data_IF_701851320870
#
_entry.id   IF_701851320870
#
_cell.length_a   1.000
_cell.length_b   1.000
_cell.length_c   1.000
_cell.angle_alpha   90.00
_cell.angle_beta   90.00
_cell.angle_gamma   90.00
#
_symmetry.space_group_name_H-M   'P 1'
#
loop_
_entity.id
_entity.type
_entity.pdbx_description
1 polymer ?
#
# COMPACT_ATOMS: atom_id res chain seq x y z
N UNK A 1 -4.31 26.58 -1.12
CA UNK A 1 -4.55 25.51 -2.17
C UNK A 1 -3.09 25.22 -2.60
N UNK A 2 -2.28 25.14 -2.31
CA UNK A 2 -1.03 24.36 -2.87
C UNK A 2 -0.37 22.93 -2.33
N UNK A 3 -0.78 22.43 -1.21
CA UNK A 3 -0.48 20.82 -1.23
C UNK A 3 -0.94 19.93 -1.82
N UNK A 4 -1.95 19.72 -2.53
CA UNK A 4 -2.25 18.47 -3.25
C UNK A 4 -1.62 18.16 -4.71
N UNK A 5 -1.08 19.09 -4.79
CA UNK A 5 -0.34 18.65 -6.46
C UNK A 5 1.70 18.02 -6.05
N UNK A 6 2.00 18.52 -4.45
CA UNK A 6 3.35 17.92 -4.13
C UNK A 6 3.20 16.63 -3.93
N UNK A 7 2.09 15.65 -3.63
CA UNK A 7 2.31 13.92 -2.98
C UNK A 7 2.67 13.57 -4.34
N UNK A 8 2.51 13.48 -5.48
CA UNK A 8 2.54 12.89 -6.75
C UNK A 8 4.17 12.90 -6.76
N UNK A 9 4.54 14.01 -6.74
CA UNK A 9 5.76 14.45 -7.35
C UNK A 9 7.22 13.24 -7.21
N UNK A 10 7.22 12.95 -6.30
CA UNK A 10 8.54 11.45 -6.29
C UNK A 10 8.43 10.44 -6.69
N UNK A 11 7.39 10.08 -7.27
CA UNK A 11 7.13 9.09 -8.18
C UNK A 11 8.33 9.48 -10.11
N UNK A 12 7.77 10.61 -9.78
CA UNK A 12 7.77 11.37 -11.08
C UNK A 12 9.10 11.59 -11.16
N UNK A 13 9.76 12.27 -10.49
CA UNK A 13 11.00 12.73 -10.08
C UNK A 13 12.06 11.15 -10.64
N UNK A 14 11.71 10.45 -9.67
CA UNK A 14 12.75 9.17 -9.71
C UNK A 14 12.61 8.89 -11.66
N UNK A 15 11.30 8.73 -11.49
CA UNK A 15 10.93 8.13 -13.22
C UNK A 15 11.96 8.83 -14.30
N UNK A 16 12.12 9.98 -14.06
CA UNK A 16 13.25 11.07 -14.86
C UNK A 16 14.23 10.65 -14.91
N UNK A 17 15.07 10.49 -13.40
CA UNK A 17 16.25 10.71 -13.69
C UNK A 17 16.94 8.94 -13.94
N UNK A 18 15.67 7.92 -13.49
CA UNK A 18 15.92 6.87 -14.25
C UNK A 18 15.73 6.50 -16.15
N UNK A 19 14.79 7.95 -16.40
CA UNK A 19 15.05 7.35 -18.21
C UNK A 19 16.06 8.34 -18.88
N UNK A 20 17.21 9.01 -17.52
CA UNK A 20 17.80 9.76 -18.19
C UNK A 20 19.58 8.93 -18.29
N UNK A 21 19.25 8.13 -17.25
CA UNK A 21 20.40 6.78 -16.96
C UNK A 21 20.07 5.87 -17.79
N UNK A 22 19.22 4.97 -18.17
CA UNK A 22 18.30 4.02 -19.15
C UNK A 22 17.16 4.35 -19.64
N UNK A 23 17.52 4.79 -20.77
CA UNK A 23 15.43 5.16 -21.76
C UNK A 23 14.61 3.81 -21.57
N UNK A 24 13.71 3.52 -21.13
CA UNK A 24 12.58 2.70 -21.41
C UNK A 24 12.76 1.72 -20.84
N UNK A 25 13.42 1.05 -19.93
CA UNK A 25 13.76 0.05 -18.99
C UNK A 25 12.99 -0.25 -17.99
N UNK A 26 13.18 1.35 -16.84
CA UNK A 26 12.32 0.69 -15.38
C UNK A 26 11.00 1.17 -15.97
N UNK A 27 10.16 0.20 -15.40
CA UNK A 27 8.67 0.50 -15.35
C UNK A 27 7.83 1.51 -14.26
N UNK A 28 6.84 2.87 -14.42
CA UNK A 28 6.46 2.91 -13.26
C UNK A 28 6.04 2.36 -11.90
N UNK A 29 5.62 1.15 -12.52
CA UNK A 29 5.02 -0.13 -11.50
C UNK A 29 6.29 -0.56 -11.22
N UNK A 30 7.59 -0.92 -11.54
CA UNK A 30 8.72 -1.11 -10.63
C UNK A 30 8.65 -0.26 -9.45
N UNK A 31 9.21 1.21 -9.81
CA UNK A 31 8.96 2.20 -9.52
C UNK A 31 8.49 1.86 -7.90
N UNK A 32 7.22 1.93 -8.38
CA UNK A 32 6.39 2.02 -7.12
C UNK A 32 6.83 1.31 -6.00
N UNK A 33 6.89 0.07 -6.50
CA UNK A 33 7.62 -1.18 -5.33
C UNK A 33 9.07 -1.14 -5.21
N UNK A 34 9.72 -0.83 -5.47
CA UNK A 34 11.01 -0.56 -4.95
C UNK A 34 10.90 0.83 -3.97
N UNK A 35 10.32 1.96 -4.20
CA UNK A 35 9.85 3.10 -3.41
C UNK A 35 9.39 2.40 -2.59
N UNK A 36 7.89 1.51 -2.24
CA UNK A 36 7.60 0.84 -0.91
C UNK A 36 8.98 0.08 0.03
N UNK A 37 9.57 -0.54 -0.59
CA UNK A 37 10.77 -1.65 0.07
C UNK A 37 11.54 -0.44 0.92
N UNK A 38 11.72 0.87 -0.18
CA UNK A 38 12.55 1.44 0.54
C UNK A 38 12.28 2.45 2.22
N UNK A 39 11.06 2.19 1.77
CA UNK A 39 10.03 3.20 2.62
C UNK A 39 9.75 1.91 3.49
N UNK A 40 9.75 1.17 3.75
CA UNK A 40 9.83 0.18 4.75
C UNK A 40 10.96 0.33 5.20
N UNK A 41 12.36 -0.14 5.07
CA UNK A 41 13.85 -0.21 5.14
C UNK A 41 13.74 1.24 6.06
N UNK A 42 13.67 2.26 6.16
CA UNK A 42 13.44 3.42 5.98
C UNK A 42 12.47 3.53 7.70
N UNK A 43 11.49 2.53 7.51
CA UNK A 43 10.96 2.81 8.89
C UNK A 43 11.22 1.65 9.80
N UNK A 44 12.28 1.54 9.43
CA UNK A 44 12.41 0.38 10.66
C UNK A 44 12.07 -1.29 10.45
N UNK A 45 11.68 -1.53 8.96
CA UNK A 45 11.08 -2.85 8.24
C UNK A 45 12.05 -3.53 7.93
N UNK A 46 12.06 -5.02 7.85
CA UNK A 46 12.61 -5.75 6.93
C UNK A 46 13.34 -5.23 5.36
N UNK A 47 14.36 -5.64 5.47
CA UNK A 47 14.47 -5.73 4.26
C UNK A 47 14.14 -6.60 3.31
N UNK A 48 13.92 -6.47 1.79
CA UNK A 48 14.00 -7.83 0.89
C UNK A 48 13.91 -7.16 -0.41
N UNK A 49 14.17 -7.95 -0.88
CA UNK A 49 15.03 -7.88 -2.71
C UNK A 49 13.56 -8.31 -3.39
N UNK A 50 13.18 -6.95 -4.41
CA UNK A 50 11.60 -6.68 -4.85
C UNK A 50 11.82 -7.31 -6.10
N UNK A 51 10.87 -8.34 -6.67
CA UNK A 51 10.69 -8.91 -7.66
C UNK A 51 10.48 -7.97 -8.91
N UNK A 52 11.02 -7.54 -9.70
CA UNK A 52 11.52 -6.60 -10.92
C UNK A 52 10.84 -7.49 -12.21
N UNK A 53 10.26 -6.56 -13.02
CA UNK A 53 9.89 -6.57 -14.50
C UNK A 53 8.36 -6.68 -14.63
N UNK A 54 7.51 -5.67 -13.66
CA UNK A 54 6.18 -5.61 -14.15
C UNK A 54 6.43 -4.29 -15.23
N UNK A 55 5.35 -4.38 -15.86
CA UNK A 55 4.31 -3.55 -16.90
C UNK A 55 3.78 -2.37 -16.79
N UNK A 56 3.80 -1.38 -16.85
CA UNK A 56 2.77 -0.01 -17.13
C UNK A 56 1.56 -0.45 -17.23
N UNK A 57 0.43 -0.40 -16.89
CA UNK A 57 -1.03 -0.43 -17.00
C UNK A 57 -1.24 0.83 -18.07
N UNK A 58 -1.98 0.14 -19.38
CA UNK A 58 -2.55 1.31 -20.27
C UNK A 58 -3.60 1.57 -20.05
N UNK A 59 -4.39 1.60 -19.18
CA UNK A 59 -5.78 2.34 -18.85
C UNK A 59 -5.59 2.04 -16.97
N UNK A 60 -6.17 3.13 -16.62
CA UNK A 60 -6.54 3.47 -15.15
C UNK A 60 -8.00 2.72 -14.88
N UNK A 61 -8.38 2.50 -13.71
CA UNK A 61 -9.95 1.52 -13.95
C UNK A 61 -10.25 2.00 -12.29
N UNK A 62 -11.17 3.00 -12.35
CA UNK A 62 -11.88 3.77 -10.99
C UNK A 62 -13.05 3.18 -10.70
N UNK A 63 -13.42 2.42 -11.54
CA UNK A 63 -14.44 1.55 -11.00
C UNK A 63 -13.99 0.10 -10.14
N UNK A 64 -13.14 -0.49 -11.18
CA UNK A 64 -12.45 -1.43 -10.03
C UNK A 64 -11.67 -1.35 -8.74
N UNK A 65 -11.03 -0.11 -8.55
CA UNK A 65 -10.44 0.10 -7.53
C UNK A 65 -12.01 0.78 -6.42
N UNK A 66 -12.58 1.11 -7.03
CA UNK A 66 -13.68 1.80 -5.70
C UNK A 66 -14.30 0.41 -5.47
N UNK A 67 -14.20 -0.97 -6.13
CA UNK A 67 -14.80 -2.33 -5.38
C UNK A 67 -13.87 -3.17 -4.82
N UNK A 68 -12.66 -3.03 -5.25
CA UNK A 68 -11.53 -4.10 -4.28
C UNK A 68 -10.89 -3.27 -3.42
N UNK A 69 -10.83 -1.60 -3.18
CA UNK A 69 -10.26 -1.39 -2.11
C UNK A 69 -11.18 -1.39 -1.17
N UNK A 70 -10.95 -2.37 0.17
CA UNK A 70 -11.63 -2.45 1.51
C UNK A 70 -11.77 -1.09 2.24
N UNK A 71 -12.86 -0.61 2.58
CA UNK A 71 -13.38 0.33 3.49
C UNK A 71 -13.00 0.35 4.73
N UNK A 72 -12.82 1.49 5.18
CA UNK A 72 -12.21 1.17 6.90
C UNK A 72 -13.37 0.57 7.90
N UNK A 73 -14.26 0.61 7.65
CA UNK A 73 -15.33 0.34 8.36
C UNK A 73 -16.21 -1.39 8.67
N UNK A 74 -14.95 -1.92 6.96
CA UNK A 74 -15.31 -3.13 7.03
C UNK A 74 -15.30 -4.30 8.16
N UNK A 75 -16.04 -5.30 8.46
CA UNK A 75 -16.12 -6.25 9.39
C UNK A 75 -14.61 -7.14 8.94
N UNK A 76 -14.35 -8.17 9.87
CA UNK A 76 -13.40 -9.20 9.65
C UNK A 76 -13.25 -9.63 8.09
N UNK A 77 -14.55 -10.41 8.34
CA UNK A 77 -15.05 -11.35 7.43
C UNK A 77 -15.00 -11.18 6.24
N UNK A 78 -15.17 -9.35 5.91
CA UNK A 78 -15.45 -8.73 4.62
C UNK A 78 -13.98 -8.28 3.99
N UNK A 79 -13.04 -7.87 5.07
CA UNK A 79 -11.93 -7.85 4.92
C UNK A 79 -11.05 -8.95 4.70
N UNK A 80 -11.41 -10.05 5.06
CA UNK A 80 -10.53 -11.78 4.57
C UNK A 80 -11.10 -12.16 3.22
N UNK A 81 -12.70 -11.71 2.93
CA UNK A 81 -13.39 -11.72 1.55
C UNK A 81 -12.48 -10.63 0.57
N UNK A 82 -12.22 -9.40 0.85
CA UNK A 82 -11.48 -8.53 0.21
C UNK A 82 -10.11 -8.65 -0.56
N UNK A 83 -9.21 -9.60 0.95
CA UNK A 83 -8.21 -10.02 0.39
C UNK A 83 -8.14 -10.93 -0.16
N UNK A 84 -8.73 -11.84 -0.06
CA UNK A 84 -9.24 -13.48 -0.68
C UNK A 84 -9.25 -13.11 -2.22
N UNK A 85 -10.27 -12.29 -2.49
CA UNK A 85 -9.96 -11.99 -4.32
C UNK A 85 -8.35 -11.44 -5.00
N UNK A 86 -7.80 -10.62 -3.68
CA UNK A 86 -6.49 -10.36 -4.24
C UNK A 86 -5.62 -11.71 -4.01
N UNK A 87 -5.98 -13.01 -3.87
CA UNK A 87 -4.87 -13.82 -3.74
C UNK A 87 -4.77 -14.17 -2.19
N UNK A 88 -4.51 -12.85 -1.67
CA UNK A 88 -3.89 -12.68 -0.39
C UNK A 88 -4.72 -13.48 0.90
N UNK A 89 -4.01 -14.44 2.00
CA UNK A 89 -4.59 -14.98 3.19
C UNK A 89 -4.75 -14.56 4.35
N UNK A 90 -5.30 -14.59 5.29
CA UNK A 90 -5.55 -13.94 7.10
C UNK A 90 -3.95 -13.48 7.20
N UNK A 91 -2.74 -14.29 6.96
CA UNK A 91 -1.43 -13.94 7.41
C UNK A 91 -1.42 -12.42 6.89
N UNK A 92 -1.64 -12.73 5.64
CA UNK A 92 -1.27 -11.20 4.99
C UNK A 92 -2.17 -10.14 5.26
N UNK A 93 -3.49 -10.81 5.24
CA UNK A 93 -4.19 -9.24 6.25
C UNK A 93 -3.63 -9.11 7.42
N UNK A 94 -3.21 -9.97 8.13
CA UNK A 94 -3.01 -9.15 9.61
C UNK A 94 -1.58 -8.50 9.23
N UNK A 95 -0.50 -9.24 8.83
CA UNK A 95 0.76 -8.50 8.08
C UNK A 95 0.59 -7.08 7.24
N UNK A 96 -0.01 -6.61 7.19
CA UNK A 96 -0.59 -5.31 5.87
C UNK A 96 -1.06 -4.84 6.47
N UNK A 97 -2.02 -4.77 7.48
CA UNK A 97 -2.73 -4.21 8.74
C UNK A 97 -2.38 -3.41 9.56
N UNK A 98 -0.83 -4.22 10.01
CA UNK A 98 -0.05 -3.77 10.90
C UNK A 98 0.52 -2.28 10.38
N UNK A 99 0.26 -2.13 9.08
CA UNK A 99 0.85 -0.45 8.61
C UNK A 99 -0.11 0.54 9.27
N UNK A 100 -0.72 0.31 9.38
CA UNK A 100 -1.75 1.75 10.44
C UNK A 100 -1.14 1.89 11.85
N UNK A 101 -0.02 1.97 12.23
CA UNK A 101 0.86 2.64 13.22
C UNK A 101 1.41 3.55 12.93
N UNK A 102 1.15 4.49 11.40
CA UNK A 102 2.39 5.88 11.25
C UNK A 102 1.17 6.94 10.47
N UNK A 103 -0.39 6.54 10.26
CA UNK A 103 -1.36 7.18 9.43
C UNK A 103 -2.42 8.26 10.41
N UNK A 104 -2.22 9.51 10.36
CA UNK A 104 -2.81 10.40 11.22
C UNK A 104 -4.25 10.35 9.86
N UNK A 105 -5.19 9.39 10.32
CA UNK A 105 -6.72 9.06 9.92
C UNK A 105 -7.45 10.72 9.85
N UNK A 106 -7.85 10.67 8.79
CA UNK A 106 -8.40 12.56 8.05
C UNK A 106 -9.69 12.29 9.39
N UNK A 107 -9.83 12.83 10.26
CA UNK A 107 -11.19 12.41 11.05
C UNK A 107 -12.80 12.06 10.67
N UNK A 108 -12.53 11.23 10.73
CA UNK A 108 -14.05 10.72 10.83
C UNK A 108 -14.41 8.85 11.05
N UNK A 109 -13.67 9.05 12.22
CA UNK A 109 -14.60 7.79 13.64
C UNK A 109 -14.03 6.24 13.25
N UNK A 110 -12.51 5.86 13.24
CA UNK A 110 -12.41 4.64 12.92
C UNK A 110 -11.24 4.04 13.69
N UNK A 111 -10.34 5.02 14.50
CA UNK A 111 -9.09 4.72 15.42
C UNK A 111 -8.85 4.22 16.18
N UNK A 112 -9.74 3.59 17.21
CA UNK A 112 -9.67 2.83 18.01
C UNK A 112 -10.41 1.40 18.51
N UNK A 113 -10.86 0.76 17.42
CA UNK A 113 -11.39 -0.89 16.84
C UNK A 113 -10.57 -1.73 17.43
N UNK A 114 -9.74 -1.86 16.12
CA UNK A 114 -8.57 -2.38 16.16
C UNK A 114 -7.73 -3.14 17.64
N UNK A 115 -6.94 -1.77 18.00
CA UNK A 115 -6.33 -2.23 19.13
C UNK A 115 -6.66 -2.42 20.33
N UNK A 116 -7.95 -2.81 20.57
CA UNK A 116 -8.51 -3.96 21.56
C UNK A 116 -8.91 -5.22 20.83
N UNK A 117 -9.07 -5.30 19.79
CA UNK A 117 -9.29 -6.75 18.66
C UNK A 117 -8.26 -7.22 19.04
N UNK A 118 -6.67 -6.59 19.05
CA UNK A 118 -5.72 -6.97 19.00
C UNK A 118 -5.27 -8.23 20.79
N UNK A 119 -5.73 -6.95 21.92
CA UNK A 119 -5.07 -6.81 23.07
C UNK A 119 -5.83 -8.39 23.83
N UNK A 120 -6.82 -8.74 22.87
CA UNK A 120 -7.41 -9.60 24.04
C UNK A 120 -7.62 -11.24 22.38
N UNK A 121 -6.58 -11.12 21.71
CA UNK A 121 -6.72 -12.36 20.43
C UNK A 121 -5.24 -13.04 20.76
N UNK A 122 -4.19 -12.39 21.55
CA UNK A 122 -3.27 -12.82 21.91
C UNK A 122 -2.87 -13.54 23.16
N UNK A 123 -4.01 -13.56 24.28
CA UNK A 123 -4.59 -14.24 25.30
C UNK A 123 -5.56 -15.08 25.40
N UNK A 124 -5.57 -16.15 24.47
CA UNK A 124 -5.92 -18.05 24.58
C UNK A 124 -5.23 -18.75 23.91
#
# INVERSE_FOLDING_TARGET
>A
MKKEKDDYVAHVYIKTALEDACPGVVSCADILALAAAVSSVLAHGPYWKVPLGRRDGLTANRTLANINLPAPFFNLTQLKDSFAVQGLDTTDLVALSGLDTTDLAHDGGGGAALTNALSEGLRR
#
